data_IF_867709339051
#
_entry.id   IF_867709339051
#
_cell.length_a   1.000
_cell.length_b   1.000
_cell.length_c   1.000
_cell.angle_alpha   90.00
_cell.angle_beta   90.00
_cell.angle_gamma   90.00
#
_symmetry.space_group_name_H-M   'P 1'
#
loop_
_entity.id
_entity.type
_entity.pdbx_description
1 polymer ?
#
# COMPACT_ATOMS: atom_id res chain seq x y z
N UNK A 1 8.08 25.41 24.23
CA UNK A 1 7.01 24.91 22.92
C UNK A 1 7.00 23.21 23.50
N UNK A 2 5.67 23.44 24.63
CA UNK A 2 5.72 21.83 24.91
C UNK A 2 4.30 21.13 24.00
N UNK A 3 5.16 20.14 22.43
CA UNK A 3 4.21 19.50 22.11
C UNK A 3 3.92 18.84 22.65
N UNK A 4 2.58 18.74 23.30
CA UNK A 4 1.57 17.09 23.53
C UNK A 4 1.10 16.30 22.45
N UNK A 5 2.12 15.98 21.72
CA UNK A 5 1.94 15.45 20.45
C UNK A 5 1.38 13.72 21.43
N UNK A 6 -0.02 13.60 21.00
CA UNK A 6 -0.39 12.43 21.67
C UNK A 6 0.45 11.37 21.01
N UNK A 7 1.33 10.50 21.60
CA UNK A 7 2.00 9.72 21.17
C UNK A 7 1.33 8.42 20.20
N UNK A 8 -0.21 8.12 20.53
CA UNK A 8 -0.99 7.58 20.31
C UNK A 8 -1.24 8.33 18.21
N UNK A 9 -1.55 9.51 18.26
CA UNK A 9 -1.82 10.00 17.32
C UNK A 9 -0.34 10.23 16.04
N UNK A 10 0.50 10.31 17.17
CA UNK A 10 1.70 10.55 16.56
C UNK A 10 1.85 8.96 15.71
N UNK A 11 1.55 7.32 16.27
CA UNK A 11 1.72 6.04 15.52
C UNK A 11 1.34 5.90 14.92
N UNK A 12 -0.36 6.46 14.64
CA UNK A 12 -1.61 6.06 13.62
C UNK A 12 -1.02 6.68 12.87
N UNK A 13 -0.33 8.16 12.36
CA UNK A 13 0.14 8.95 11.34
C UNK A 13 0.75 7.91 10.84
N UNK A 14 1.85 7.77 11.54
CA UNK A 14 3.25 6.65 10.84
C UNK A 14 2.46 5.75 10.21
N UNK A 15 1.16 4.93 10.79
CA UNK A 15 1.17 3.57 10.42
C UNK A 15 -0.14 4.28 8.79
N UNK A 16 -0.98 5.09 9.13
CA UNK A 16 -1.01 5.47 7.86
C UNK A 16 -0.49 5.35 6.52
N UNK A 17 0.39 6.78 6.99
CA UNK A 17 1.60 6.81 5.87
C UNK A 17 2.39 5.56 5.67
N UNK A 18 2.74 4.50 6.53
CA UNK A 18 3.05 3.06 6.07
C UNK A 18 2.26 2.40 5.52
N UNK A 19 1.01 2.21 5.57
CA UNK A 19 -0.29 1.83 4.43
C UNK A 19 -0.36 2.16 3.38
N UNK A 20 -0.58 4.06 3.13
CA UNK A 20 -0.51 4.81 1.91
C UNK A 20 0.92 4.18 0.82
N UNK A 21 2.18 3.77 1.59
CA UNK A 21 2.88 3.35 0.52
C UNK A 21 2.94 2.14 0.27
N UNK A 22 2.66 0.90 0.79
CA UNK A 22 2.40 -0.35 0.79
C UNK A 22 0.90 -0.23 -0.86
N UNK A 23 -0.36 0.70 -0.44
CA UNK A 23 -0.72 0.55 -1.59
C UNK A 23 0.02 1.05 -2.44
N UNK A 24 0.39 1.83 -2.41
CA UNK A 24 1.29 2.47 -3.63
C UNK A 24 2.25 1.92 -4.37
N UNK A 25 3.31 0.66 -3.96
CA UNK A 25 3.84 -0.38 -3.83
C UNK A 25 2.62 -1.65 -4.69
N UNK A 26 1.65 -1.70 -3.99
CA UNK A 26 0.98 -2.62 -4.46
C UNK A 26 0.16 -2.41 -5.80
N UNK A 27 -0.34 -0.79 -5.80
CA UNK A 27 -0.35 -0.24 -6.94
C UNK A 27 0.30 -0.27 -8.21
N UNK A 28 1.76 -0.03 -8.30
CA UNK A 28 2.78 0.03 -9.00
C UNK A 28 2.86 -1.79 -9.85
N UNK A 29 2.67 -2.58 -8.57
CA UNK A 29 2.45 -4.06 -9.02
C UNK A 29 1.79 -4.58 -9.93
N UNK A 30 0.56 -4.24 -9.22
CA UNK A 30 -0.62 -4.20 -10.27
C UNK A 30 -0.59 -3.48 -11.69
N UNK A 31 0.04 -2.59 -12.41
CA UNK A 31 0.37 -1.78 -13.49
C UNK A 31 0.94 -2.62 -13.97
N UNK A 32 2.18 -3.26 -13.53
CA UNK A 32 3.49 -4.47 -14.28
C UNK A 32 2.24 -4.89 -14.65
N UNK A 33 1.57 -6.00 -13.74
CA UNK A 33 0.84 -7.00 -13.89
C UNK A 33 -0.45 -7.05 -14.75
N UNK A 34 -0.85 -5.86 -15.18
CA UNK A 34 -1.54 -5.18 -16.35
C UNK A 34 -0.94 -5.11 -17.37
N UNK A 35 0.20 -5.07 -17.41
CA UNK A 35 0.90 -5.07 -18.54
C UNK A 35 1.39 -3.09 -19.07
N UNK A 36 0.85 -2.19 -18.51
CA UNK A 36 0.97 -1.14 -18.53
C UNK A 36 2.84 -0.44 -18.69
N UNK A 37 3.59 -1.40 -17.77
CA UNK A 37 4.67 -1.59 -18.32
C UNK A 37 5.47 -2.36 -19.23
N UNK A 38 6.43 -1.72 -19.83
CA UNK A 38 7.06 -2.80 -20.91
C UNK A 38 7.83 -3.95 -19.94
N UNK A 39 7.68 -4.04 -18.71
CA UNK A 39 8.34 -5.58 -17.77
C UNK A 39 7.80 -6.92 -18.64
N UNK A 40 8.71 -8.01 -18.61
CA UNK A 40 8.87 -8.74 -19.13
C UNK A 40 8.50 -9.98 -17.79
N UNK A 41 7.40 -10.50 -17.52
CA UNK A 41 7.63 -11.03 -16.24
C UNK A 41 7.52 -12.48 -16.54
N UNK A 42 7.28 -12.62 -17.91
CA UNK A 42 7.39 -14.26 -18.39
C UNK A 42 9.04 -14.61 -17.94
N UNK A 43 9.77 -13.31 -18.40
CA UNK A 43 10.92 -13.90 -18.73
C UNK A 43 11.83 -14.44 -17.02
N UNK A 44 11.09 -14.43 -16.13
CA UNK A 44 11.46 -14.59 -14.93
C UNK A 44 10.48 -15.84 -13.98
N UNK A 45 9.95 -16.26 -15.26
CA UNK A 45 8.99 -17.41 -14.71
C UNK A 45 8.06 -17.89 -14.28
N UNK A 46 7.61 -16.04 -13.65
CA UNK A 46 6.21 -16.07 -12.76
C UNK A 46 5.65 -15.57 -13.68
N UNK A 47 4.08 -16.42 -13.40
CA UNK A 47 2.59 -16.01 -14.38
C UNK A 47 2.40 -15.09 -14.09
N UNK A 48 1.77 -14.39 -14.58
CA UNK A 48 1.07 -12.32 -14.51
C UNK A 48 0.15 -12.73 -13.54
N UNK A 49 -1.06 -13.96 -13.61
CA UNK A 49 -1.91 -14.09 -12.38
C UNK A 49 -1.54 -14.01 -11.30
N UNK A 50 -0.31 -14.21 -10.69
CA UNK A 50 0.54 -14.38 -9.43
C UNK A 50 0.90 -13.13 -9.23
N UNK A 51 1.21 -12.04 -10.08
CA UNK A 51 1.18 -10.89 -9.90
C UNK A 51 0.36 -9.95 -10.10
N UNK A 52 -0.76 -9.98 -10.31
CA UNK A 52 -2.44 -9.99 -10.51
C UNK A 52 -2.99 -9.86 -9.06
N UNK A 53 -2.72 -11.24 -8.22
CA UNK A 53 -2.94 -11.74 -6.82
C UNK A 53 -2.00 -10.78 -6.14
N UNK A 54 -0.95 -11.05 -6.08
CA UNK A 54 0.02 -10.31 -5.16
C UNK A 54 0.23 -8.87 -4.90
N UNK A 55 -0.26 -7.63 -6.44
CA UNK A 55 -0.07 -6.63 -6.01
C UNK A 55 -2.04 -6.33 -5.67
N UNK A 56 -2.72 -6.34 -6.16
CA UNK A 56 -3.71 -6.99 -5.77
C UNK A 56 -4.53 -6.59 -4.08
N UNK A 57 -3.68 -8.23 -3.39
CA UNK A 57 -3.87 -7.92 -2.20
C UNK A 57 -3.19 -6.80 -1.25
N UNK A 58 -1.98 -6.67 -1.87
CA UNK A 58 -1.25 -5.39 -1.37
C UNK A 58 -1.83 -4.26 -1.15
N UNK A 59 -2.56 -4.20 -2.60
CA UNK A 59 -3.02 -2.89 -2.70
C UNK A 59 -4.08 -2.31 -1.79
N UNK A 60 -5.09 -3.77 -1.78
CA UNK A 60 -6.31 -4.02 -0.88
C UNK A 60 -5.82 -3.34 0.14
N UNK A 61 -4.94 -4.36 1.06
CA UNK A 61 -4.57 -4.32 2.29
C UNK A 61 -4.06 -2.97 3.00
N UNK A 62 -2.93 -2.32 1.83
CA UNK A 62 -2.27 -1.00 2.22
C UNK A 62 -3.26 -0.13 2.14
N UNK A 63 -4.15 0.04 1.15
CA UNK A 63 -5.43 0.87 1.11
C UNK A 63 -6.56 1.00 2.41
N UNK A 64 -7.16 -0.45 2.79
CA UNK A 64 -7.61 -0.84 4.08
C UNK A 64 -6.78 0.07 5.38
N UNK A 65 -5.56 -0.41 5.55
CA UNK A 65 -4.78 0.24 6.57
C UNK A 65 -4.59 1.38 6.69
N UNK A 66 -4.42 2.27 5.65
CA UNK A 66 -4.73 3.43 5.52
C UNK A 66 -5.64 4.06 5.64
N UNK A 67 -6.88 4.30 5.11
CA UNK A 67 -8.27 4.41 5.27
C UNK A 67 -8.99 4.27 6.50
N UNK A 68 -8.19 2.96 7.14
CA UNK A 68 -9.16 2.62 8.35
C UNK A 68 -8.38 3.40 10.26
N UNK A 69 -7.32 3.96 9.43
CA UNK A 69 -6.00 4.71 10.43
C UNK A 69 -6.60 6.34 10.13
N UNK A 70 -6.73 6.46 8.87
CA UNK A 70 -7.18 7.92 8.55
C UNK A 70 -8.43 8.38 9.33
N UNK A 71 -9.19 7.73 9.20
CA UNK A 71 -10.71 7.86 9.88
C UNK A 71 -10.96 7.80 10.76
N UNK A 72 -9.68 6.97 12.00
CA UNK A 72 -10.08 7.52 13.56
C UNK A 72 -8.71 8.64 14.08
N UNK A 73 -8.03 9.06 12.81
CA UNK A 73 -7.05 10.12 13.52
C UNK A 73 -7.97 11.30 13.35
N UNK A 74 -8.90 11.39 12.94
CA UNK A 74 -10.40 12.52 12.73
C UNK A 74 -11.18 12.47 13.09
N UNK A 75 -11.50 11.28 14.07
CA UNK A 75 -12.25 11.08 15.55
C UNK A 75 -11.42 11.30 16.76
#
# INVERSE_FOLDING_TARGET
MNQNNDPQKTKRMVLTVSGLFDALIGAGILLVGFGFFPVDIAEFGIPQWVILVVGGTMFIAGTWMAVHNYSRLNE
#
